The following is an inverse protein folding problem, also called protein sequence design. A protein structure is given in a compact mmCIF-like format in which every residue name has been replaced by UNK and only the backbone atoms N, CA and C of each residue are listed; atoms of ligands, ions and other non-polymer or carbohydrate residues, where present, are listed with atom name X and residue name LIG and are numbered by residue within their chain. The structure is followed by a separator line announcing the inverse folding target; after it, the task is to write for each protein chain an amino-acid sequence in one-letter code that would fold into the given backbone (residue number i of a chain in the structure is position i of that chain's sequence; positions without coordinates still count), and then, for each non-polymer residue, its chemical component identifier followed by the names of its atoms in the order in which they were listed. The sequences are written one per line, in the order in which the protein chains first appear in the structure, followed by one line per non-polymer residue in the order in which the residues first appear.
data_IF_190327784352
#
_entry.id   IF_190327784352
#
_cell.length_a   1.000
_cell.length_b   1.000
_cell.length_c   1.000
_cell.angle_alpha   90.00
_cell.angle_beta   90.00
_cell.angle_gamma   90.00
#
_symmetry.space_group_name_H-M   'P 1'
#
loop_
_entity.id
_entity.type
_entity.pdbx_description
1 polymer ?
#
# COMPACT_ATOMS: atom_id res chain seq x y z
N UNK A 1 -0.93 -14.87 -10.95
CA UNK A 1 -0.01 -15.80 -10.42
C UNK A 1 1.49 -15.07 -9.63
N UNK A 2 1.74 -15.64 -8.19
CA UNK A 2 2.71 -14.85 -7.87
C UNK A 2 3.92 -15.75 -7.57
N UNK A 3 4.86 -14.95 -7.85
CA UNK A 3 6.36 -16.30 -7.21
C UNK A 3 7.31 -15.19 -7.02
N UNK A 4 7.66 -15.14 -5.41
CA UNK A 4 8.56 -14.17 -4.63
C UNK A 4 9.41 -14.70 -3.63
N UNK A 5 10.15 -13.77 -2.67
CA UNK A 5 10.81 -14.39 -1.65
C UNK A 5 10.47 -13.43 -0.35
N UNK A 6 10.95 -13.39 0.62
CA UNK A 6 10.74 -12.84 1.83
C UNK A 6 11.33 -11.52 1.58
N UNK A 7 11.69 -11.10 1.12
CA UNK A 7 11.91 -9.47 0.86
C UNK A 7 10.89 -8.54 0.53
N UNK A 8 10.03 -9.47 -0.73
CA UNK A 8 9.18 -8.77 -1.27
C UNK A 8 8.05 -8.64 -0.09
N UNK A 9 7.51 -7.43 -0.11
CA UNK A 9 6.31 -7.15 0.66
C UNK A 9 5.25 -5.81 -0.39
N UNK A 10 4.04 -5.93 -0.01
CA UNK A 10 3.06 -5.41 -0.39
C UNK A 10 2.54 -4.20 0.44
N UNK A 11 2.48 -3.07 0.38
CA UNK A 11 2.11 -2.05 1.18
C UNK A 11 0.43 -2.08 1.16
N UNK A 12 0.45 -1.55 2.09
CA UNK A 12 -1.47 -1.11 2.41
C UNK A 12 -2.10 -0.44 0.83
N UNK A 13 -2.89 -1.29 0.42
CA UNK A 13 -3.80 -0.81 -0.70
C UNK A 13 -5.07 -1.53 -0.66
N UNK A 14 -5.92 -0.94 -1.54
CA UNK A 14 -7.31 -2.13 -1.29
C UNK A 14 -7.55 -2.23 -3.27
N UNK A 15 -8.40 -3.11 -3.12
CA UNK A 15 -8.63 -3.44 -4.60
C UNK A 15 -10.11 -3.53 -4.88
N UNK A 16 -10.86 -3.17 -6.18
CA UNK A 16 -12.50 -2.93 -6.06
C UNK A 16 -13.16 -4.85 -7.17
N UNK A 17 -12.10 -5.54 -6.46
CA UNK A 17 -12.40 -7.07 -7.05
C UNK A 17 -12.76 -7.72 -5.41
N UNK A 18 -13.63 -8.75 -5.81
CA UNK A 18 -13.84 -9.86 -4.69
C UNK A 18 -12.35 -10.49 -5.31
N UNK A 19 -11.61 -11.35 -4.02
CA UNK A 19 -10.39 -11.59 -4.62
C UNK A 19 -10.14 -13.18 -3.82
N UNK A 20 -10.21 -14.38 -4.31
CA UNK A 20 -9.83 -15.62 -4.06
C UNK A 20 -8.11 -15.61 -4.50
N UNK A 21 -7.52 -15.63 -2.94
CA UNK A 21 -6.10 -15.86 -3.32
C UNK A 21 -5.49 -16.93 -2.50
N UNK A 22 -5.13 -17.81 -3.52
CA UNK A 22 -4.72 -19.63 -2.99
C UNK A 22 -3.35 -19.75 -2.44
N UNK A 23 -2.69 -20.24 -1.49
CA UNK A 23 -1.35 -20.17 -1.55
C UNK A 23 -1.02 -21.77 -2.21
N UNK A 24 0.04 -21.98 -2.91
CA UNK A 24 0.56 -23.15 -3.90
C UNK A 24 1.33 -23.80 -2.52
N UNK A 25 2.49 -22.91 -2.48
CA UNK A 25 3.98 -23.11 -1.54
C UNK A 25 4.29 -21.78 -0.70
N UNK A 26 5.20 -22.23 -0.07
CA UNK A 26 5.59 -21.16 1.24
C UNK A 26 4.25 -20.73 1.94
N UNK A 27 4.28 -19.41 2.70
CA UNK A 27 2.99 -18.72 3.61
C UNK A 27 2.98 -17.31 3.00
N UNK A 28 1.71 -17.15 3.01
CA UNK A 28 1.22 -15.11 2.80
C UNK A 28 0.64 -14.74 4.26
N UNK A 29 1.05 -13.53 4.54
CA UNK A 29 0.32 -13.10 5.85
C UNK A 29 0.19 -11.73 5.55
N UNK A 30 -1.55 -11.83 6.09
CA UNK A 30 -2.27 -10.59 5.59
C UNK A 30 -2.19 -10.16 6.77
N UNK A 31 -2.24 -8.51 6.50
CA UNK A 31 -2.81 -7.56 7.86
C UNK A 31 -3.98 -7.14 7.04
N UNK A 32 -5.10 -7.43 7.67
CA UNK A 32 -6.41 -6.51 7.02
C UNK A 32 -7.29 -5.49 7.93
N UNK A 33 -7.64 -4.70 6.75
CA UNK A 33 -8.45 -3.77 7.89
C UNK A 33 -9.43 -3.74 6.88
N UNK A 34 -10.93 -3.43 7.48
CA UNK A 34 -12.22 -3.06 6.93
C UNK A 34 -12.10 -1.58 6.02
N UNK A 35 -13.10 -1.54 5.31
CA UNK A 35 -13.16 -0.44 4.29
C UNK A 35 -13.61 0.91 5.17
N UNK A 36 -14.39 0.59 5.90
CA UNK A 36 -14.60 1.62 7.07
C UNK A 36 -13.60 1.77 7.80
N UNK A 37 -12.14 1.59 8.03
CA UNK A 37 -10.83 2.16 8.46
C UNK A 37 -9.90 3.03 8.29
N UNK A 38 -10.58 3.36 6.58
CA UNK A 38 -10.10 4.15 5.76
C UNK A 38 -9.70 5.24 6.45
N UNK A 39 -9.99 5.64 7.32
CA UNK A 39 -9.86 7.21 8.03
C UNK A 39 -8.47 6.99 8.83
N UNK A 40 -8.02 5.61 8.79
CA UNK A 40 -6.80 5.01 9.39
C UNK A 40 -5.48 5.40 8.40
N UNK A 41 -5.67 5.00 7.27
CA UNK A 41 -4.97 4.94 6.16
C UNK A 41 -4.18 5.79 5.51
N UNK A 42 -4.57 7.31 5.94
CA UNK A 42 -3.32 8.47 5.74
C UNK A 42 -3.61 8.59 4.54
N UNK A 43 -4.35 8.42 3.28
CA UNK A 43 -4.56 8.12 2.07
C UNK A 43 -3.67 9.75 1.49
N UNK A 44 -2.94 10.03 0.76
CA UNK A 44 -2.21 11.45 0.20
C UNK A 44 -1.67 11.02 -1.29
N UNK A 45 -1.81 12.47 -1.95
CA UNK A 45 -1.10 12.10 -3.30
C UNK A 45 0.24 12.54 -3.52
N UNK A 46 0.75 11.18 -4.07
CA UNK A 46 1.99 11.27 -4.41
C UNK A 46 2.21 11.34 -5.91
N UNK A 47 3.79 11.88 -6.71
CA UNK A 47 3.95 12.06 -7.78
C UNK A 47 4.38 10.43 -8.42
N UNK A 48 3.74 10.13 -9.00
CA UNK A 48 3.96 8.35 -9.45
C UNK A 48 5.30 8.83 -10.34
N UNK A 49 6.37 7.14 -10.08
CA UNK A 49 7.87 7.42 -10.07
C UNK A 49 7.95 5.63 -10.41
N UNK A 50 9.35 5.59 -11.27
CA UNK A 50 9.58 3.97 -11.31
C UNK A 50 11.00 3.78 -11.19
N UNK A 51 11.11 2.99 -10.63
CA UNK A 51 12.83 2.37 -10.51
C UNK A 51 13.40 2.14 -11.66
N UNK A 52 14.41 2.55 -11.50
CA UNK A 52 15.32 2.59 -13.56
C UNK A 52 16.84 1.43 -12.18
N UNK A 53 17.36 0.55 -13.22
CA UNK A 53 18.43 -0.03 -12.63
C UNK A 53 19.30 -0.22 -13.84
N UNK A 54 20.68 0.51 -13.13
CA UNK A 54 22.04 0.21 -14.02
C UNK A 54 22.76 -0.48 -13.94
N UNK A 55 22.67 -1.50 -14.92
CA UNK A 55 23.56 -2.66 -15.17
C UNK A 55 24.95 -2.65 -14.85
N UNK A 56 25.24 -0.99 -15.21
CA UNK A 56 26.72 -0.54 -15.20
C UNK A 56 27.43 -0.18 -14.23
N UNK A 57 26.31 0.27 -12.95
CA UNK A 57 26.97 0.94 -11.60
C UNK A 57 26.18 -0.27 -10.95
N UNK A 58 25.26 -0.91 -11.12
CA UNK A 58 24.64 -2.29 -10.12
C UNK A 58 23.76 -1.49 -9.23
N UNK A 59 23.29 0.07 -9.69
CA UNK A 59 22.68 1.19 -8.74
C UNK A 59 20.97 1.09 -8.86
N UNK A 60 19.92 1.44 -8.21
CA UNK A 60 18.43 1.89 -8.49
C UNK A 60 18.52 3.04 -8.63
N UNK A 61 18.06 3.80 -9.56
CA UNK A 61 17.58 5.71 -8.95
C UNK A 61 15.57 5.42 -9.59
N UNK A 62 15.24 6.76 -9.05
CA UNK A 62 13.83 7.10 -8.88
C UNK A 62 13.45 8.03 -9.97
N UNK A 63 13.20 7.75 -11.12
CA UNK A 63 12.69 8.73 -12.11
C UNK A 63 11.00 8.48 -12.16
N UNK A 64 10.90 10.17 -11.98
CA UNK A 64 9.23 10.82 -11.99
C UNK A 64 8.71 10.60 -13.46
N UNK A 65 7.52 10.15 -13.19
CA UNK A 65 6.80 9.71 -14.79
C UNK A 65 6.63 11.15 -15.22
N UNK A 66 6.79 11.11 -16.30
CA UNK A 66 6.29 12.46 -17.58
C UNK A 66 4.98 11.78 -18.16
N UNK A 67 3.90 12.73 -18.85
CA UNK A 67 3.56 13.98 -17.98
C UNK A 67 3.33 13.58 -16.58
N UNK A 68 3.21 14.38 -15.26
CA UNK A 68 3.63 14.29 -14.57
C UNK A 68 2.07 14.03 -13.89
N UNK A 69 2.16 12.98 -13.26
CA UNK A 69 1.12 11.78 -12.42
C UNK A 69 0.76 11.78 -11.05
N UNK A 70 -0.36 12.22 -10.57
CA UNK A 70 -0.25 11.64 -9.17
C UNK A 70 -1.78 10.83 -8.82
N UNK A 71 -0.92 10.32 -7.67
CA UNK A 71 -1.69 8.83 -7.39
C UNK A 71 -1.59 9.04 -6.25
N UNK A 72 -3.12 8.51 -5.26
CA UNK A 72 -3.64 8.28 -3.63
C UNK A 72 -2.67 6.93 -3.80
N UNK A 73 -2.33 6.96 -2.34
CA UNK A 73 -1.53 6.27 -1.71
C UNK A 73 -1.57 6.45 -0.35
N UNK A 74 -1.46 4.76 0.34
CA UNK A 74 -1.10 4.92 1.75
C UNK A 74 0.00 5.43 2.65
N UNK A 75 -0.02 6.24 3.08
CA UNK A 75 1.51 6.27 3.70
C UNK A 75 1.82 6.05 5.01
N UNK A 76 0.97 4.92 5.51
CA UNK A 76 1.39 4.01 6.65
C UNK A 76 2.11 2.73 6.47
N UNK A 77 3.42 2.57 7.08
CA UNK A 77 4.38 1.15 7.03
C UNK A 77 3.93 0.61 8.18
N UNK A 78 2.77 -0.47 8.52
CA UNK A 78 2.69 -1.56 9.84
C UNK A 78 4.07 -2.22 10.60
N UNK A 79 4.95 -2.30 9.79
CA UNK A 79 5.85 -2.46 10.10
C UNK A 79 7.59 -1.35 10.00
N UNK A 80 7.70 -0.62 10.40
CA UNK A 80 8.38 0.55 10.25
C UNK A 80 9.73 0.30 10.58
N UNK A 81 11.18 0.52 10.53
CA UNK A 81 12.22 0.31 10.43
C UNK A 81 12.43 0.97 11.76
N UNK A 82 13.67 0.63 12.73
CA UNK A 82 13.56 0.95 13.70
C UNK A 82 13.91 2.54 14.03
N UNK A 83 14.80 3.00 12.97
CA UNK A 83 15.20 4.62 12.64
C UNK A 83 13.78 5.53 12.63
N UNK A 84 12.71 4.67 11.74
CA UNK A 84 11.54 5.29 11.50
C UNK A 84 10.38 5.30 12.16
N UNK A 85 10.49 4.32 13.22
CA UNK A 85 9.31 4.11 14.24
C UNK A 85 8.72 5.10 14.60
N UNK A 86 9.35 5.88 15.79
CA UNK A 86 9.02 7.59 15.90
C UNK A 86 8.36 8.08 15.20
N UNK A 87 9.03 8.46 14.41
CA UNK A 87 8.28 9.45 12.85
C UNK A 87 6.46 8.55 12.52
N UNK A 88 6.59 7.03 12.35
CA UNK A 88 5.16 6.77 12.15
C UNK A 88 4.30 6.36 13.08
N UNK A 89 4.92 6.39 14.35
CA UNK A 89 3.83 6.51 15.37
C UNK A 89 3.19 7.99 15.40
N UNK A 90 4.38 9.29 15.63
CA UNK A 90 3.61 10.31 15.83
C UNK A 90 2.88 10.80 14.58
N UNK A 91 2.84 10.34 12.96
CA UNK A 91 2.55 10.78 12.13
C UNK A 91 1.12 10.49 11.65
N UNK A 92 1.16 9.34 12.16
CA UNK A 92 -0.32 8.02 12.13
C UNK A 92 -0.90 7.48 13.15
N UNK A 93 -0.93 8.43 14.16
CA UNK A 93 -1.77 8.08 15.58
C UNK A 93 -2.73 7.69 15.35
N UNK A 94 -4.00 7.71 14.55
CA UNK A 94 -5.52 7.35 14.31
C UNK A 94 -5.03 5.29 13.88
N UNK A 95 -3.65 4.97 12.98
CA UNK A 95 -3.72 3.68 12.71
C UNK A 95 -2.96 3.01 14.00
N UNK A 96 -1.82 3.06 14.59
CA UNK A 96 -0.66 2.88 15.80
C UNK A 96 -2.21 2.88 16.95
N UNK A 97 -2.34 3.88 17.41
CA UNK A 97 -3.47 3.77 18.52
C UNK A 97 -4.67 3.28 18.29
N UNK A 98 -5.16 2.81 17.24
CA UNK A 98 -6.44 2.29 16.65
C UNK A 98 -6.51 1.16 16.63
N UNK A 99 -7.46 0.33 17.04
CA UNK A 99 -7.84 -1.15 17.09
C UNK A 99 -6.35 -1.60 16.11
N UNK A 100 -5.95 -3.18 16.73
CA UNK A 100 -5.40 -3.90 15.62
C UNK A 100 -5.61 -4.72 14.46
N UNK A 101 -5.34 -4.55 13.26
CA UNK A 101 -5.47 -5.06 12.24
C UNK A 101 -5.91 -6.56 12.37
N UNK A 102 -6.68 -7.46 12.18
CA UNK A 102 -6.80 -8.66 11.31
C UNK A 102 -5.62 -9.66 11.20
N UNK A 103 -5.02 -10.51 11.38
CA UNK A 103 -3.90 -10.89 11.14
C UNK A 103 -3.85 -12.26 10.40
N UNK A 104 -3.88 -12.57 9.06
CA UNK A 104 -4.44 -14.37 8.92
C UNK A 104 -2.86 -14.37 8.03
N UNK A 105 -2.45 -16.01 8.67
CA UNK A 105 -1.55 -16.60 7.90
C UNK A 105 -1.98 -17.37 6.85
N UNK A 106 -1.80 -17.82 5.81
CA UNK A 106 -2.28 -18.47 4.81
C UNK A 106 -0.96 -19.59 4.51
N UNK A 107 -1.09 -20.91 4.74
CA UNK A 107 -0.23 -21.84 4.61
C UNK A 107 -0.50 -22.82 3.14
N UNK A 108 0.65 -23.77 2.59
CA UNK A 108 -0.29 -24.45 1.17
C UNK A 108 -1.02 -24.86 1.15
N UNK A 109 -2.11 -24.72 0.40
CA UNK A 109 -3.38 -25.38 0.09
C UNK A 109 -4.66 -24.59 0.81
N UNK A 110 -4.18 -23.60 1.07
CA UNK A 110 -5.35 -22.29 1.98
C UNK A 110 -5.69 -21.56 0.85
N UNK A 111 -6.84 -21.25 1.02
CA UNK A 111 -7.34 -19.89 -0.32
C UNK A 111 -8.43 -19.04 1.08
N UNK A 112 -7.48 -17.96 1.27
CA UNK A 112 -8.63 -16.64 1.48
C UNK A 112 -9.35 -16.12 0.51
N UNK A 113 -10.45 -16.17 0.47
CA UNK A 113 -11.39 -15.00 0.49
C UNK A 113 -11.24 -13.44 1.03
N UNK A 114 -10.95 -12.65 0.39
CA UNK A 114 -10.08 -10.82 0.65
C UNK A 114 -11.74 -10.62 -0.16
N UNK A 115 -12.41 -9.97 0.39
CA UNK A 115 -13.63 -8.99 0.07
C UNK A 115 -12.82 -7.61 -0.74
N UNK A 116 -13.95 -7.19 -1.72
CA UNK A 116 -13.66 -5.71 -2.34
C UNK A 116 -13.38 -4.94 -1.41
N UNK A 117 -12.79 -3.90 -1.23
CA UNK A 117 -12.40 -2.60 -0.99
C UNK A 117 -11.49 -2.75 0.54
N UNK A 118 -11.30 -4.00 0.88
CA UNK A 118 -10.50 -4.21 2.24
C UNK A 118 -9.28 -3.62 1.77
N UNK A 119 -9.07 -2.59 3.19
CA UNK A 119 -7.20 -2.43 2.90
C UNK A 119 -6.04 -4.00 3.44
N UNK A 120 -5.26 -4.31 2.77
CA UNK A 120 -4.47 -5.23 2.69
C UNK A 120 -2.91 -5.03 2.58
N UNK A 121 -2.25 -5.43 3.70
CA UNK A 121 -1.00 -5.38 3.60
C UNK A 121 -0.61 -7.00 3.38
N UNK A 122 0.47 -7.39 2.37
CA UNK A 122 0.96 -8.74 2.22
C UNK A 122 2.16 -9.38 2.19
N UNK A 123 3.06 -9.91 3.38
CA UNK A 123 4.46 -10.59 3.70
C UNK A 123 4.25 -12.24 2.85
N UNK A 124 5.45 -12.61 2.70
CA UNK A 124 5.30 -13.77 2.60
C UNK A 124 6.56 -14.93 3.33
N UNK A 125 6.68 -15.56 3.49
CA UNK A 125 7.55 -16.56 3.54
C UNK A 125 8.26 -17.58 2.66
N UNK A 126 9.21 -17.59 2.22
CA UNK A 126 9.46 -19.12 1.25
C UNK A 126 9.06 -20.14 1.75
N UNK A 127 9.37 -21.17 1.18
CA UNK A 127 9.23 -22.57 1.34
C UNK A 127 11.04 -23.11 1.54
N UNK A 128 11.45 -24.59 1.54
CA UNK A 128 12.78 -25.03 2.03
C UNK A 128 13.45 -24.76 0.23
N UNK A 129 13.02 -24.38 -0.24
CA UNK A 129 13.70 -23.97 -1.78
C UNK A 129 13.82 -22.04 -2.24
N UNK A 130 13.54 -21.66 -1.52
CA UNK A 130 13.51 -19.90 -1.21
C UNK A 130 12.39 -19.36 -1.37
N UNK A 131 11.29 -20.17 -2.52
CA UNK A 131 9.94 -19.43 -2.89
C UNK A 131 9.22 -19.39 -2.09
N UNK A 132 7.66 -18.40 -2.48
CA UNK A 132 6.49 -18.53 -2.57
C UNK A 132 5.48 -18.22 -3.25
N UNK A 133 5.07 -19.35 -3.48
CA UNK A 133 3.94 -19.16 -5.10
C UNK A 133 2.35 -19.15 -4.76
N UNK A 134 1.68 -18.62 -5.06
CA UNK A 134 0.68 -18.30 -4.90
C UNK A 134 -0.31 -17.96 -6.10
N UNK A 135 -1.91 -18.19 -6.18
CA UNK A 135 -2.97 -17.52 -7.24
C UNK A 135 -3.54 -17.24 -7.03
N UNK A 136 -4.34 -16.28 -7.71
CA UNK A 136 -5.64 -15.15 -7.27
C UNK A 136 -6.30 -14.79 -8.54
N UNK A 137 -7.90 -15.02 -7.90
CA UNK A 137 -8.73 -15.33 -9.26
C UNK A 137 -9.52 -13.49 -8.36
N UNK A 138 -9.72 -12.92 -9.79
CA UNK A 138 -10.31 -11.51 -9.09
C UNK A 138 -11.32 -11.23 -10.29
N UNK A 139 -12.17 -11.19 -9.45
CA UNK A 139 -14.06 -11.23 -9.86
C UNK A 139 -14.02 -9.60 -9.64
N UNK A 140 -14.56 -8.66 -10.87
CA UNK A 140 -14.94 -7.38 -10.43
C UNK A 140 -16.22 -6.82 -9.60
N UNK A 141 -16.07 -6.21 -8.44
CA UNK A 141 -16.83 -5.85 -7.32
C UNK A 141 -18.21 -5.54 -7.80
N UNK A 142 -19.25 -5.44 -7.11
CA UNK A 142 -21.04 -5.28 -7.65
C UNK A 142 -20.24 -3.41 -7.06
N UNK A 143 -20.75 -2.60 -7.49
CA UNK A 143 -20.53 -1.24 -7.90
C UNK A 143 -22.28 -0.95 -7.01
N UNK A 144 -22.32 -1.03 -5.60
CA UNK A 144 -23.50 -0.81 -5.09
C UNK A 144 -23.38 0.16 -4.01
N UNK A 145 -24.43 -0.15 -3.31
CA UNK A 145 -24.55 1.13 -2.18
C UNK A 145 -23.17 1.29 -1.07
N UNK A 146 -22.46 -0.43 -0.90
CA UNK A 146 -21.12 -0.37 -0.15
C UNK A 146 -20.25 0.63 -1.11
N UNK A 147 -19.97 0.89 -2.27
CA UNK A 147 -19.48 1.39 -2.91
C UNK A 147 -19.62 3.09 -2.73
N UNK A 148 -20.84 3.43 -2.95
CA UNK A 148 -21.42 4.69 -2.38
C UNK A 148 -21.12 5.54 -1.12
N UNK A 149 -21.27 4.51 -0.26
CA UNK A 149 -20.78 4.84 0.93
C UNK A 149 -19.32 4.66 1.75
N UNK A 150 -18.33 3.77 1.11
CA UNK A 150 -17.14 4.31 1.15
C UNK A 150 -16.52 5.19 0.69
N UNK A 151 -17.13 5.59 -0.53
CA UNK A 151 -16.61 6.87 -1.05
C UNK A 151 -17.15 7.90 -0.42
N UNK A 152 -18.15 7.94 -0.14
CA UNK A 152 -18.74 9.11 1.22
C UNK A 152 -17.96 9.12 2.36
N UNK A 153 -17.01 8.40 3.19
CA UNK A 153 -16.23 7.74 4.14
C UNK A 153 -14.88 8.72 3.89
N UNK A 154 -14.68 8.09 2.38
CA UNK A 154 -13.15 8.60 1.98
C UNK A 154 -13.27 10.61 1.93
N UNK A 155 -14.12 10.42 1.39
CA UNK A 155 -14.65 12.43 1.48
C UNK A 155 -14.30 13.27 2.01
N UNK A 156 -14.94 12.55 3.81
CA UNK A 156 -14.99 12.99 5.05
C UNK A 156 -12.95 13.32 5.70
N UNK A 157 -13.34 14.89 5.57
CA UNK A 157 -12.01 14.85 6.51
C UNK A 157 -11.91 14.70 7.98
N UNK A 158 -11.26 13.67 8.06
CA UNK A 158 -10.93 13.66 9.72
C UNK A 158 -10.43 14.62 10.39
N UNK A 159 -10.84 15.87 11.13
CA UNK A 159 -10.33 17.01 11.39
C UNK A 159 -9.36 16.77 12.61
N UNK A 160 -8.46 15.48 12.63
CA UNK A 160 -7.28 15.90 13.11
C UNK A 160 -6.06 15.55 13.06
N UNK A 161 -6.16 15.88 11.38
CA UNK A 161 -4.59 15.43 11.32
C UNK A 161 -3.52 16.91 10.53
N UNK A 162 -2.94 17.60 10.93
CA UNK A 162 -2.29 18.05 10.73
C UNK A 162 -1.47 17.90 9.74
N UNK A 163 -2.04 18.28 8.40
CA UNK A 163 -1.33 18.11 7.77
C UNK A 163 -0.02 18.69 7.26
N UNK A 164 1.22 18.30 7.08
CA UNK A 164 2.62 18.50 6.99
C UNK A 164 2.71 19.35 4.91
N UNK A 165 2.33 20.10 5.05
CA UNK A 165 2.42 20.98 2.88
C UNK A 165 4.09 20.51 2.97
N UNK A 166 4.22 19.76 2.23
CA UNK A 166 5.54 19.11 1.59
C UNK A 166 5.67 20.96 1.18
N UNK A 167 6.88 21.34 1.37
CA UNK A 167 7.67 22.41 0.40
C UNK A 167 7.45 22.39 -1.03
N UNK A 168 6.64 23.08 -1.44
CA UNK A 168 6.88 23.29 -3.26
C UNK A 168 8.40 23.73 -3.55
N UNK A 169 9.42 23.70 -3.62
CA UNK A 169 10.67 24.44 -4.11
C UNK A 169 10.13 24.63 -5.44
N UNK A 170 9.20 26.12 -5.73
CA UNK A 170 9.41 27.04 -7.28
C UNK A 170 10.73 27.01 -7.30
N UNK A 171 11.36 26.32 -8.56
CA UNK A 171 12.70 27.23 -9.05
C UNK A 171 11.77 27.98 -10.44
N UNK A 172 11.83 29.53 -9.48
CA UNK A 172 11.82 30.77 -10.56
C UNK A 172 13.31 30.34 -11.68
N UNK A 173 12.49 30.24 -12.46
CA UNK A 173 13.36 31.01 -13.77
C UNK A 173 13.77 32.05 -14.29
N UNK A 174 15.16 32.61 -13.71
CA UNK A 174 15.02 34.00 -14.30
C UNK A 174 15.44 33.77 -15.44
N UNK A 175 14.18 33.99 -16.55
CA UNK A 175 14.87 34.67 -18.07
C UNK A 175 15.77 35.99 -17.63
N UNK A 176 16.58 35.73 -18.15
CA UNK A 176 17.73 36.74 -18.04
C UNK A 176 17.47 37.32 -19.88
N UNK A 177 17.15 38.53 -19.80
CA UNK A 177 17.21 39.39 -21.23
C UNK A 177 17.37 40.47 -20.21
N UNK A 178 18.91 40.88 -20.83
CA UNK A 178 19.52 42.09 -21.00
C UNK A 178 20.70 41.78 -20.94
#
# INVERSE_FOLDING_TARGET
MWIGNHLSTTSFHKDHYENLYAVVTGQKHFLLLPPTDVHRMYIRMYPAAQYSYSHATGEFTLELEKPDRYVPWCSVDPYPSPEDRDKQLSNFPLYFDGPKPFSCTLNPGDILYLPSMWFHHVRQSPDSRGRTIAVNYWYDMQFDIKYAYFNFLQSIHCLSIKTPTLPVTVHEDLDSDA
#
